data_IF_508314799908
#
_entry.id   IF_508314799908
#
_cell.length_a   1.000
_cell.length_b   1.000
_cell.length_c   1.000
_cell.angle_alpha   90.00
_cell.angle_beta   90.00
_cell.angle_gamma   90.00
#
_symmetry.space_group_name_H-M   'P 1'
#
loop_
_entity.id
_entity.type
_entity.pdbx_description
1 polymer ?
#
# COMPACT_ATOMS: atom_id res chain seq x y z
N UNK A 1 50.72 -19.61 -30.16
CA UNK A 1 49.80 -20.28 -30.51
C UNK A 1 49.70 -20.86 -29.01
N UNK A 2 48.60 -20.62 -28.56
CA UNK A 2 47.28 -20.18 -28.98
C UNK A 2 46.23 -19.33 -28.03
N UNK A 3 45.55 -18.36 -28.49
CA UNK A 3 44.85 -17.90 -28.53
C UNK A 3 43.36 -18.51 -27.82
N UNK A 4 42.97 -18.40 -26.50
CA UNK A 4 41.84 -18.63 -26.03
C UNK A 4 40.76 -17.65 -25.69
N UNK A 5 39.48 -17.14 -26.56
CA UNK A 5 38.89 -16.16 -26.26
C UNK A 5 37.62 -16.38 -24.70
N UNK A 6 37.71 -15.12 -24.31
CA UNK A 6 37.11 -14.81 -23.15
C UNK A 6 35.59 -14.61 -23.09
N UNK A 7 35.24 -15.64 -22.49
CA UNK A 7 33.73 -16.03 -23.07
C UNK A 7 32.99 -14.75 -21.82
N UNK A 8 32.19 -13.76 -21.80
CA UNK A 8 31.79 -13.25 -21.21
C UNK A 8 30.91 -13.68 -20.71
N UNK A 9 30.75 -14.12 -19.63
CA UNK A 9 29.31 -15.02 -18.64
C UNK A 9 28.65 -13.69 -18.05
N UNK A 10 27.71 -13.74 -18.18
CA UNK A 10 26.34 -12.58 -17.87
C UNK A 10 26.34 -13.23 -16.08
N UNK A 11 26.65 -12.27 -15.43
CA UNK A 11 26.53 -12.39 -14.28
C UNK A 11 25.39 -12.56 -13.85
N UNK A 12 24.90 -13.69 -13.05
CA UNK A 12 23.72 -14.07 -12.32
C UNK A 12 23.90 -13.29 -11.04
N UNK A 13 22.53 -12.47 -11.63
CA UNK A 13 22.04 -11.51 -10.08
C UNK A 13 21.63 -12.67 -9.05
N UNK A 14 22.65 -12.58 -8.17
CA UNK A 14 21.96 -13.65 -6.87
C UNK A 14 21.13 -12.76 -6.08
N UNK A 15 19.56 -13.16 -6.06
CA UNK A 15 19.21 -12.50 -5.05
C UNK A 15 19.22 -13.69 -3.78
N UNK A 16 20.38 -12.42 -2.40
CA UNK A 16 20.11 -13.17 -1.76
C UNK A 16 18.73 -12.47 -0.39
N UNK A 17 17.70 -14.04 -0.24
CA UNK A 17 16.47 -13.22 0.69
C UNK A 17 17.30 -13.55 2.47
N UNK A 18 18.00 -12.42 2.71
CA UNK A 18 17.88 -11.74 4.30
C UNK A 18 16.54 -11.68 4.69
N UNK A 19 16.22 -11.86 5.95
CA UNK A 19 14.63 -12.11 6.50
C UNK A 19 14.46 -10.85 6.47
N UNK A 20 15.29 -9.21 6.29
CA UNK A 20 14.85 -7.81 6.79
C UNK A 20 15.52 -7.17 5.70
N UNK A 21 16.22 -7.28 5.03
CA UNK A 21 16.54 -6.62 3.18
C UNK A 21 16.28 -6.98 2.23
N UNK A 22 15.99 -6.82 1.11
CA UNK A 22 16.23 -6.85 -0.27
C UNK A 22 17.50 -6.40 -0.94
N UNK A 23 19.03 -6.82 -0.76
CA UNK A 23 20.36 -5.79 -1.72
C UNK A 23 19.84 -6.04 -3.21
N UNK A 24 20.12 -4.93 -3.65
CA UNK A 24 20.47 -5.00 -5.31
C UNK A 24 21.84 -4.86 -5.36
N UNK A 25 22.67 -5.51 -5.93
CA UNK A 25 24.04 -5.29 -6.58
C UNK A 25 23.85 -4.99 -7.82
N UNK A 26 24.50 -3.69 -7.11
CA UNK A 26 24.63 -2.48 -8.50
C UNK A 26 25.82 -3.22 -9.21
N UNK A 27 26.00 -3.76 -10.30
CA UNK A 27 27.12 -3.99 -10.94
C UNK A 27 28.11 -3.07 -11.51
N UNK A 28 27.86 -1.69 -11.03
CA UNK A 28 28.39 -0.68 -11.79
C UNK A 28 30.08 -0.21 -10.77
N UNK A 29 29.24 -0.14 -9.74
CA UNK A 29 29.93 0.57 -8.48
C UNK A 29 29.98 0.11 -7.50
N UNK A 30 30.14 -1.71 -7.30
CA UNK A 30 30.33 -2.81 -6.51
C UNK A 30 29.52 -2.19 -4.88
N UNK A 31 29.03 -1.12 -4.84
CA UNK A 31 28.34 -0.79 -3.47
C UNK A 31 26.87 -1.15 -2.99
N UNK A 32 26.71 -2.46 -1.66
CA UNK A 32 25.85 -2.32 -1.49
C UNK A 32 24.55 -1.30 -0.93
N UNK A 33 23.37 -1.07 -1.92
CA UNK A 33 22.68 -0.51 -1.97
C UNK A 33 21.57 -1.06 -0.73
N UNK A 34 21.62 -0.62 -0.14
CA UNK A 34 20.52 -1.60 0.87
C UNK A 34 19.09 -0.64 0.92
N UNK A 35 18.45 -1.39 -0.03
CA UNK A 35 17.05 -0.08 -0.05
C UNK A 35 15.68 -1.07 0.53
N UNK A 36 15.91 -0.51 1.80
CA UNK A 36 14.81 -1.04 2.49
C UNK A 36 13.56 -0.47 2.06
N UNK A 37 12.76 -1.28 1.73
CA UNK A 37 11.64 -1.23 0.46
C UNK A 37 10.79 -2.38 1.53
N UNK A 38 9.64 -1.38 1.93
CA UNK A 38 9.12 -2.05 2.70
C UNK A 38 7.33 -2.25 2.06
N UNK A 39 6.36 -3.32 2.02
CA UNK A 39 5.09 -3.53 1.58
C UNK A 39 4.20 -2.65 2.38
N UNK A 40 3.54 -1.93 1.82
CA UNK A 40 2.71 -1.02 2.51
C UNK A 40 1.17 -1.31 2.13
N UNK A 41 0.60 -1.39 3.15
CA UNK A 41 -1.26 -1.29 2.95
C UNK A 41 -1.92 -0.34 3.04
N UNK A 42 -2.51 0.12 2.48
CA UNK A 42 -3.76 1.07 2.36
C UNK A 42 -5.17 0.56 2.64
N UNK A 43 -6.28 1.33 3.58
CA UNK A 43 -7.12 0.72 4.16
C UNK A 43 -8.15 1.78 4.10
N UNK A 44 -8.92 1.95 3.37
CA UNK A 44 -10.01 2.47 3.12
C UNK A 44 -11.36 2.08 3.77
N UNK A 45 -11.70 2.28 5.46
CA UNK A 45 -12.27 1.65 6.18
C UNK A 45 -13.66 2.87 6.30
N UNK A 46 -14.58 1.52 5.49
CA UNK A 46 -16.47 1.78 5.16
C UNK A 46 -17.31 0.75 6.13
N UNK A 47 -17.96 1.65 6.50
CA UNK A 47 -19.62 1.00 7.13
C UNK A 47 -19.84 -0.70 6.75
N UNK A 48 -19.79 -0.72 5.33
CA UNK A 48 -20.31 -2.39 4.78
C UNK A 48 -19.20 -2.78 3.80
N UNK A 49 -18.13 -1.70 3.58
CA UNK A 49 -16.98 -1.95 2.54
C UNK A 49 -15.84 -1.72 2.47
N UNK A 50 -14.82 -2.13 3.14
CA UNK A 50 -13.40 -1.65 3.76
C UNK A 50 -12.63 -2.10 1.78
N UNK A 51 -11.97 -1.19 1.32
CA UNK A 51 -10.87 -0.73 0.29
C UNK A 51 -9.85 -1.45 0.98
N UNK A 52 -8.99 -1.97 0.11
CA UNK A 52 -7.33 -2.43 0.25
C UNK A 52 -6.83 -2.21 -0.69
N UNK A 53 -5.57 -1.62 -0.38
CA UNK A 53 -4.55 -1.48 -1.85
C UNK A 53 -3.03 -2.22 -1.16
N UNK A 54 -2.32 -3.00 -1.21
CA UNK A 54 -1.06 -3.30 -1.12
C UNK A 54 0.04 -2.61 -2.24
N UNK A 55 0.80 -1.98 -1.86
CA UNK A 55 1.80 -1.30 -2.44
C UNK A 55 2.65 -2.70 -2.94
N UNK A 56 3.61 -2.47 -4.70
CA UNK A 56 4.49 -3.62 -4.89
C UNK A 56 5.77 -3.21 -3.83
N UNK A 57 6.80 -4.28 -4.17
CA UNK A 57 8.32 -3.90 -3.27
C UNK A 57 8.73 -2.39 -3.79
N UNK A 58 8.78 -1.93 -4.69
CA UNK A 58 9.41 -0.71 -5.39
C UNK A 58 8.88 0.70 -4.41
N UNK A 59 7.60 0.28 -4.17
CA UNK A 59 7.00 1.14 -3.25
C UNK A 59 6.54 2.44 -4.35
N UNK A 60 6.44 2.01 -5.40
CA UNK A 60 5.90 2.95 -6.78
C UNK A 60 4.57 2.90 -7.22
N UNK A 61 3.30 1.66 -6.90
CA UNK A 61 2.49 1.46 -7.65
C UNK A 61 2.10 0.56 -6.44
N UNK A 62 0.20 0.28 -6.49
CA UNK A 62 -0.63 -0.53 -5.89
C UNK A 62 -0.71 -1.98 -6.60
N UNK A 63 0.22 -2.92 -6.33
CA UNK A 63 -0.16 -4.10 -6.97
C UNK A 63 -0.55 -4.98 -6.88
N UNK A 64 -1.63 -5.12 -5.58
CA UNK A 64 -2.79 -5.61 -5.44
C UNK A 64 -4.10 -4.70 -4.86
N UNK A 65 -4.94 -4.88 -4.75
CA UNK A 65 -6.11 -4.71 -4.34
C UNK A 65 -7.24 -5.30 -4.61
N UNK A 66 -8.26 -5.39 -3.56
CA UNK A 66 -9.54 -5.74 -3.08
C UNK A 66 -10.61 -5.17 -1.93
N UNK A 67 -11.83 -6.00 -1.36
CA UNK A 67 -12.77 -5.48 -0.86
C UNK A 67 -13.06 -5.87 0.26
N UNK A 68 -12.64 -5.77 1.33
CA UNK A 68 -13.55 -7.10 2.30
C UNK A 68 -14.79 -6.08 2.71
N UNK A 69 -16.09 -7.17 2.79
CA UNK A 69 -17.27 -7.28 2.66
C UNK A 69 -17.71 -7.37 3.88
N UNK A 70 -17.77 -6.61 4.77
CA UNK A 70 -18.17 -6.51 6.26
C UNK A 70 -18.67 -5.55 6.79
N UNK A 71 -19.56 -5.71 7.74
CA UNK A 71 -20.12 -4.59 8.98
C UNK A 71 -19.50 -4.84 10.10
N UNK A 72 -18.62 -5.96 10.42
CA UNK A 72 -18.07 -6.59 11.76
C UNK A 72 -16.62 -5.79 11.61
N UNK A 73 -16.11 -4.96 13.03
CA UNK A 73 -14.94 -4.97 13.15
C UNK A 73 -14.57 -6.30 12.58
N UNK A 74 -14.41 -7.18 13.50
CA UNK A 74 -14.25 -8.15 13.55
C UNK A 74 -13.42 -9.75 12.34
N UNK A 75 -14.36 -9.19 11.53
CA UNK A 75 -14.24 -9.48 10.26
C UNK A 75 -13.02 -9.15 9.45
N UNK A 76 -13.31 -7.75 9.27
CA UNK A 76 -12.40 -6.71 8.68
C UNK A 76 -11.15 -6.86 9.31
N UNK A 77 -10.77 -6.83 10.34
CA UNK A 77 -9.40 -7.37 11.15
C UNK A 77 -9.23 -8.63 10.81
N UNK A 78 -9.94 -9.38 10.84
CA UNK A 78 -9.30 -10.84 10.09
C UNK A 78 -8.72 -10.74 9.03
N UNK A 79 -9.62 -10.37 8.25
CA UNK A 79 -9.80 -10.13 6.80
C UNK A 79 -8.33 -9.41 6.53
N UNK A 80 -8.01 -8.50 6.99
CA UNK A 80 -6.17 -7.19 7.30
C UNK A 80 -5.08 -8.74 7.88
N UNK A 81 -5.45 -8.99 8.48
CA UNK A 81 -4.82 -10.07 9.12
C UNK A 81 -4.60 -10.76 8.39
N UNK A 82 -4.92 -11.64 7.94
CA UNK A 82 -4.56 -12.87 6.49
C UNK A 82 -3.87 -11.73 5.44
N UNK A 83 -4.61 -10.72 4.62
CA UNK A 83 -3.56 -10.30 3.86
C UNK A 83 -2.08 -9.73 4.31
N UNK A 84 -1.79 -9.55 5.58
CA UNK A 84 -0.82 -8.63 6.10
C UNK A 84 0.26 -10.07 6.12
N UNK A 85 -0.28 -11.26 6.52
CA UNK A 85 0.79 -12.71 6.28
C UNK A 85 0.93 -12.70 5.08
N UNK A 86 -0.28 -12.62 3.76
CA UNK A 86 0.17 -13.27 2.65
C UNK A 86 0.93 -12.43 1.75
N UNK A 87 1.02 -11.26 2.21
CA UNK A 87 1.97 -10.51 1.41
C UNK A 87 3.22 -9.75 2.08
N UNK A 88 2.90 -9.96 3.43
CA UNK A 88 4.50 -9.82 3.63
C UNK A 88 4.14 -8.28 4.42
N UNK A 89 3.34 -7.80 4.61
CA UNK A 89 2.84 -6.02 4.51
C UNK A 89 3.67 -5.78 6.13
N UNK A 90 4.26 -4.78 6.44
CA UNK A 90 5.02 -4.08 7.54
C UNK A 90 4.57 -2.62 7.65
N UNK A 91 3.91 -1.83 7.18
CA UNK A 91 3.17 -0.71 7.31
C UNK A 91 1.76 -0.27 7.10
N UNK A 92 1.00 -0.03 8.17
CA UNK A 92 -0.70 0.39 7.61
C UNK A 92 -0.72 2.09 7.10
N UNK A 93 -1.44 2.01 6.32
CA UNK A 93 -2.05 3.41 6.36
C UNK A 93 -3.39 3.67 5.79
N UNK A 94 -4.14 3.99 7.23
CA UNK A 94 -5.50 4.13 6.80
C UNK A 94 -6.22 5.52 7.03
N UNK A 95 -7.14 5.50 5.67
CA UNK A 95 -8.08 6.66 5.08
C UNK A 95 -8.93 7.26 6.98
N UNK A 96 -8.39 8.61 6.46
CA UNK A 96 -8.78 9.50 8.26
C UNK A 96 -9.43 10.80 7.62
N UNK A 97 -10.85 10.34 6.98
CA UNK A 97 -11.91 11.56 6.39
C UNK A 97 -11.89 12.89 7.60
N UNK A 98 -11.38 13.74 7.18
CA UNK A 98 -11.76 14.97 8.02
C UNK A 98 -12.72 15.58 7.23
N UNK A 99 -13.70 16.73 7.63
CA UNK A 99 -14.27 17.51 7.47
C UNK A 99 -13.91 18.70 6.45
N UNK A 100 -14.38 19.26 5.77
CA UNK A 100 -13.59 20.60 4.71
C UNK A 100 -13.59 21.65 5.71
N UNK A 101 -13.90 21.93 7.08
CA UNK A 101 -14.15 23.01 8.10
C UNK A 101 -12.71 22.62 8.98
N UNK A 102 -12.21 21.19 9.13
CA UNK A 102 -11.09 20.60 9.91
C UNK A 102 -11.34 20.07 10.78
N UNK A 103 -12.83 20.11 11.24
CA UNK A 103 -13.43 19.12 11.99
C UNK A 103 -13.54 17.79 12.53
N UNK A 104 -13.33 17.29 13.12
CA UNK A 104 -14.01 15.62 12.76
C UNK A 104 -15.05 14.95 13.51
N UNK A 105 -15.13 14.51 12.15
CA UNK A 105 -17.05 14.01 11.93
C UNK A 105 -16.44 12.67 13.24
N UNK A 106 -17.89 12.02 13.30
CA UNK A 106 -18.02 10.68 13.58
C UNK A 106 -17.10 9.67 13.08
N UNK A 107 -17.15 9.20 11.36
CA UNK A 107 -16.24 9.01 10.66
C UNK A 107 -14.97 8.63 11.04
N UNK A 108 -14.18 9.85 11.37
CA UNK A 108 -12.83 9.93 11.58
C UNK A 108 -12.65 9.53 12.75
N UNK A 109 -13.58 9.65 14.02
CA UNK A 109 -13.52 8.95 15.56
C UNK A 109 -13.19 7.66 15.31
N UNK A 110 -14.23 7.05 14.33
CA UNK A 110 -14.59 5.43 14.05
C UNK A 110 -13.00 4.64 13.79
N UNK A 111 -12.03 5.67 12.53
CA UNK A 111 -11.11 5.24 11.80
C UNK A 111 -9.97 5.31 12.90
N UNK A 112 -10.07 6.28 13.66
CA UNK A 112 -9.34 6.36 15.13
C UNK A 112 -9.28 5.82 15.44
N UNK A 113 -10.42 5.02 16.44
CA UNK A 113 -10.71 3.77 17.08
C UNK A 113 -9.85 2.56 16.27
N UNK A 114 -10.49 2.52 15.03
CA UNK A 114 -9.69 1.02 14.39
C UNK A 114 -8.17 1.46 14.51
N UNK A 115 -7.64 1.95 13.89
CA UNK A 115 -6.61 2.56 14.19
C UNK A 115 -5.82 1.74 15.42
N UNK A 116 -6.40 2.31 16.23
CA UNK A 116 -6.00 1.74 17.66
C UNK A 116 -5.70 -0.11 18.01
N UNK A 117 -7.38 -0.67 17.28
CA UNK A 117 -7.13 -2.06 17.43
C UNK A 117 -6.24 -2.67 16.46
N UNK A 118 -6.28 -2.09 15.14
CA UNK A 118 -5.11 -2.42 13.99
C UNK A 118 -3.37 -2.64 14.81
N UNK A 119 -3.25 -1.29 15.50
CA UNK A 119 -1.74 -1.58 15.88
C UNK A 119 -1.64 -2.62 17.12
N UNK A 120 -2.71 -2.48 17.99
CA UNK A 120 -2.43 -3.60 18.88
C UNK A 120 -2.84 -4.99 18.41
N UNK A 121 -3.39 -5.52 17.75
CA UNK A 121 -4.16 -7.06 16.89
C UNK A 121 -2.62 -7.00 16.07
N UNK A 122 -1.88 -5.99 15.32
CA UNK A 122 -1.42 -6.67 14.76
C UNK A 122 0.50 -6.36 14.96
N UNK A 123 0.61 -5.17 15.75
CA UNK A 123 1.70 -4.91 16.16
C UNK A 123 2.37 -4.56 14.94
N UNK A 124 1.43 -3.69 14.05
CA UNK A 124 2.30 -3.05 12.88
C UNK A 124 2.06 -1.44 13.51
N UNK A 125 3.01 -0.46 12.38
CA UNK A 125 2.57 0.70 12.15
C UNK A 125 1.31 1.34 11.97
N UNK A 126 0.36 2.57 12.24
CA UNK A 126 -0.73 2.56 11.64
C UNK A 126 -0.73 4.04 11.20
N UNK A 127 -0.33 4.73 10.25
CA UNK A 127 -0.31 6.20 9.69
C UNK A 127 -2.11 6.33 9.32
N UNK A 128 -2.52 7.56 10.31
CA UNK A 128 -3.67 7.81 9.24
C UNK A 128 -3.68 8.70 8.25
N UNK A 129 -4.14 8.79 7.29
CA UNK A 129 -3.56 9.60 6.28
C UNK A 129 -4.88 10.47 5.76
N UNK A 130 -5.01 11.47 5.59
CA UNK A 130 -5.87 12.90 5.60
C UNK A 130 -6.49 12.79 4.02
N UNK A 131 -7.21 12.34 3.50
CA UNK A 131 -8.27 11.61 2.31
C UNK A 131 -8.29 13.27 1.35
N UNK A 132 -8.52 14.32 2.49
CA UNK A 132 -8.76 15.69 1.53
C UNK A 132 -7.83 15.84 0.33
N UNK A 133 -6.82 15.22 0.26
CA UNK A 133 -5.63 15.54 -0.92
C UNK A 133 -5.95 14.70 -2.18
N UNK A 134 -6.72 13.50 -2.04
CA UNK A 134 -6.71 12.36 -3.35
C UNK A 134 -8.34 12.47 -3.80
N UNK A 135 -8.98 13.55 -3.37
CA UNK A 135 -10.43 12.82 -4.30
C UNK A 135 -10.67 13.42 -5.40
N UNK A 136 -10.12 14.87 -5.46
CA UNK A 136 -10.19 15.36 -6.10
C UNK A 136 -10.11 14.53 -7.83
N UNK A 137 -8.88 13.80 -7.91
CA UNK A 137 -8.45 12.87 -8.98
C UNK A 137 -9.09 11.67 -9.29
N UNK A 138 -9.47 10.97 -8.07
CA UNK A 138 -10.64 10.06 -8.42
C UNK A 138 -11.70 9.70 -8.49
N UNK A 139 -12.04 11.04 -8.45
CA UNK A 139 -13.73 11.22 -9.21
C UNK A 139 -13.61 11.31 -10.95
N UNK A 140 -12.50 12.10 -11.43
CA UNK A 140 -12.40 12.43 -12.42
C UNK A 140 -12.09 10.98 -13.49
N UNK A 141 -11.25 9.93 -12.54
CA UNK A 141 -10.95 8.77 -13.33
C UNK A 141 -11.76 7.45 -13.96
N UNK A 142 -13.16 7.60 -12.34
CA UNK A 142 -14.09 6.41 -12.49
C UNK A 142 -15.32 7.40 -13.26
N UNK A 143 -15.10 8.56 -13.56
CA UNK A 143 -16.22 8.66 -14.75
C UNK A 143 -15.65 8.47 -15.91
N UNK A 144 -14.45 8.35 -16.65
CA UNK A 144 -14.29 8.09 -17.91
C UNK A 144 -14.42 6.73 -18.43
N UNK A 145 -14.73 5.52 -17.63
CA UNK A 145 -14.99 4.30 -17.98
C UNK A 145 -16.45 3.77 -17.95
N UNK A 146 -17.27 4.10 -17.82
CA UNK A 146 -18.41 3.67 -18.43
C UNK A 146 -18.86 2.29 -18.18
N UNK A 147 -18.49 1.74 -16.60
CA UNK A 147 -18.95 0.77 -16.04
C UNK A 147 -20.23 0.52 -15.44
N UNK A 148 -20.97 -0.79 -15.60
CA UNK A 148 -22.29 -1.07 -14.57
C UNK A 148 -22.40 -0.54 -13.71
N UNK A 149 -23.27 0.03 -12.50
CA UNK A 149 -23.45 0.80 -11.25
C UNK A 149 -23.09 -0.09 -10.33
N UNK A 150 -23.62 -1.60 -10.52
CA UNK A 150 -23.58 -2.49 -9.68
C UNK A 150 -21.89 -3.54 -9.24
N UNK A 151 -21.25 -3.23 -10.70
CA UNK A 151 -19.87 -3.70 -10.78
C UNK A 151 -18.91 -2.44 -10.10
N UNK A 152 -19.44 -1.57 -10.33
CA UNK A 152 -18.97 0.19 -10.35
C UNK A 152 -18.88 0.10 -8.90
N UNK A 153 -19.50 -0.65 -8.07
CA UNK A 153 -19.68 -0.14 -6.30
C UNK A 153 -18.15 -1.25 -5.46
N UNK A 154 -17.99 -2.19 -6.23
CA UNK A 154 -16.50 -3.15 -5.69
C UNK A 154 -15.05 -2.86 -6.64
N UNK A 155 -15.78 -1.63 -7.45
CA UNK A 155 -14.07 -1.21 -8.01
C UNK A 155 -14.12 0.13 -7.48
N UNK A 156 -14.82 0.97 -6.84
CA UNK A 156 -14.89 1.86 -6.63
C UNK A 156 -13.89 2.04 -5.26
N UNK A 157 -14.29 1.13 -3.87
CA UNK A 157 -13.80 1.07 -3.17
C UNK A 157 -12.51 0.33 -2.89
N UNK A 158 -11.88 -0.53 -3.57
CA UNK A 158 -10.92 -0.96 -4.36
C UNK A 158 -10.15 0.11 -5.07
N UNK A 159 -10.65 0.96 -6.19
CA UNK A 159 -9.78 2.10 -6.67
C UNK A 159 -9.49 3.12 -5.28
N UNK A 160 -10.36 3.30 -4.46
CA UNK A 160 -10.56 4.75 -3.78
C UNK A 160 -9.54 4.37 -2.31
N UNK A 161 -8.91 2.99 -2.20
CA UNK A 161 -7.86 2.50 -1.43
C UNK A 161 -6.69 2.72 -2.22
N UNK A 162 -6.65 2.40 -3.49
CA UNK A 162 -5.23 2.74 -4.52
C UNK A 162 -4.69 3.86 -4.51
N UNK A 163 -5.43 4.17 -5.21
CA UNK A 163 -5.60 6.16 -5.20
C UNK A 163 -5.02 7.10 -3.48
N UNK A 164 -5.42 6.64 -2.60
CA UNK A 164 -5.14 6.56 -1.45
C UNK A 164 -3.41 6.19 -1.54
N UNK A 165 -3.48 4.91 -1.11
CA UNK A 165 -1.88 3.90 -1.17
C UNK A 165 -1.17 4.93 -2.05
N UNK A 166 -1.71 5.19 -3.62
CA UNK A 166 -0.56 6.13 -4.23
C UNK A 166 0.05 7.63 -4.03
N UNK A 167 -1.26 8.08 -3.68
CA UNK A 167 -0.80 10.00 -2.84
C UNK A 167 -0.12 9.55 -1.52
N UNK A 168 -0.39 8.03 -0.65
CA UNK A 168 0.33 7.86 0.24
C UNK A 168 1.95 8.12 -0.24
N UNK A 169 2.26 6.83 -0.97
CA UNK A 169 3.64 7.06 -1.88
C UNK A 169 4.69 8.50 -2.76
N UNK A 170 3.58 8.83 -2.97
CA UNK A 170 3.65 9.98 -3.95
C UNK A 170 4.47 10.48 -2.50
N UNK A 171 4.24 11.21 -1.88
CA UNK A 171 4.26 11.94 -0.61
C UNK A 171 5.69 11.50 -0.15
N UNK A 172 5.63 10.18 0.47
CA UNK A 172 6.74 9.94 0.87
C UNK A 172 8.02 10.04 0.48
N UNK A 173 8.13 9.65 -0.88
CA UNK A 173 9.20 10.06 -2.22
C UNK A 173 9.67 10.92 -2.00
N UNK A 174 8.86 12.22 -1.90
CA UNK A 174 9.28 13.61 -1.96
C UNK A 174 9.53 14.27 -0.66
N UNK A 175 9.58 13.48 0.99
CA UNK A 175 9.66 13.77 1.61
C UNK A 175 10.60 13.10 2.21
N UNK A 176 11.86 12.08 1.24
CA UNK A 176 12.90 11.81 1.35
C UNK A 176 13.22 10.43 1.62
N UNK A 177 11.99 9.80 1.70
CA UNK A 177 12.55 7.96 2.11
C UNK A 177 12.56 7.76 3.09
N UNK A 178 12.56 8.61 4.21
CA UNK A 178 12.77 8.00 5.46
C UNK A 178 12.16 7.20 6.15
#
# INVERSE_FOLDING_TARGET
>A
MDCGRGGRTAGFCAVLVAQEAYFVYDSVTEQKVQVLRMKIMAIDYGDAHTGIAISDYTEMLAGYSDVIHSRKQEEVLSGVQRLIAEHGVELLVLGYPRNMDGTVGVRAEKCAAFAEVLRQETGLEVVLWDERRTTIDAHNILQRNGQNAKKRKKTVDAVAAALMLEGYLTRRRLEGGR
#
